data_IF_330706637384
#
_entry.id   IF_330706637384
#
_cell.length_a   1.000
_cell.length_b   1.000
_cell.length_c   1.000
_cell.angle_alpha   90.00
_cell.angle_beta   90.00
_cell.angle_gamma   90.00
#
_symmetry.space_group_name_H-M   'P 1'
#
loop_
_entity.id
_entity.type
_entity.pdbx_description
1 polymer ?
#
# COMPACT_ATOMS: atom_id res chain seq x y z
N UNK A 1 48.68 -9.93 -1.99
CA UNK A 1 48.13 -8.08 -2.42
C UNK A 1 46.51 -8.17 -2.32
N UNK A 2 46.44 -9.09 -1.71
CA UNK A 2 44.73 -9.41 -1.89
C UNK A 2 43.85 -8.69 -0.89
N UNK A 3 44.46 -8.48 -0.14
CA UNK A 3 43.52 -7.37 1.15
C UNK A 3 43.94 -6.19 1.16
N UNK A 4 44.66 -5.59 -0.14
CA UNK A 4 44.21 -4.13 -0.62
C UNK A 4 43.23 -3.73 -1.41
N UNK A 5 43.25 -4.83 -2.25
CA UNK A 5 42.46 -4.74 -3.46
C UNK A 5 40.70 -5.23 -3.18
N UNK A 6 41.02 -6.16 -2.35
CA UNK A 6 39.79 -6.68 -1.70
C UNK A 6 39.01 -4.77 -1.25
N UNK A 7 39.63 -4.17 -0.37
CA UNK A 7 39.49 -3.01 0.69
C UNK A 7 39.06 -1.95 -0.42
N UNK A 8 39.97 -2.10 -1.61
CA UNK A 8 39.46 -1.01 -2.22
C UNK A 8 38.39 -1.61 -3.21
N UNK A 9 37.67 -2.63 -3.35
CA UNK A 9 36.55 -2.61 -4.36
C UNK A 9 35.67 -2.82 -3.68
N UNK A 10 35.45 -3.14 -2.19
CA UNK A 10 34.44 -3.01 -1.48
C UNK A 10 34.18 -1.71 -1.58
N UNK A 11 35.16 -0.96 -1.03
CA UNK A 11 34.93 0.89 -1.16
C UNK A 11 34.24 1.14 -1.94
N UNK A 12 34.56 1.10 -3.18
CA UNK A 12 34.14 1.25 -4.58
C UNK A 12 32.50 0.62 -4.62
N UNK A 13 32.27 -0.43 -4.06
CA UNK A 13 31.02 -1.11 -4.48
C UNK A 13 30.00 -0.02 -3.57
N UNK A 14 30.56 -0.68 -2.08
CA UNK A 14 29.94 0.37 -0.91
C UNK A 14 29.97 2.15 -1.44
N UNK A 15 30.25 2.31 -2.00
CA UNK A 15 30.45 4.12 -2.44
C UNK A 15 29.07 3.97 -3.69
N UNK A 16 29.33 3.25 -4.30
CA UNK A 16 28.42 3.26 -5.66
C UNK A 16 26.88 3.28 -4.99
N UNK A 17 26.75 2.55 -4.34
CA UNK A 17 25.36 1.55 -3.46
C UNK A 17 25.08 2.62 -2.77
N UNK A 18 26.07 2.94 -1.97
CA UNK A 18 25.75 4.82 -1.29
C UNK A 18 25.68 5.66 -2.02
N UNK A 19 26.02 6.08 -3.33
CA UNK A 19 25.53 7.10 -4.20
C UNK A 19 24.02 6.83 -4.62
N UNK A 20 23.61 5.33 -5.36
CA UNK A 20 22.45 5.21 -5.80
C UNK A 20 21.20 5.11 -4.69
N UNK A 21 21.64 4.69 -3.65
CA UNK A 21 20.30 5.10 -2.42
C UNK A 21 20.12 6.65 -2.02
N UNK A 22 21.36 7.64 -1.95
CA UNK A 22 21.67 8.63 -1.99
C UNK A 22 20.42 9.90 -3.10
N UNK A 23 20.86 8.83 -4.60
CA UNK A 23 20.23 9.66 -5.38
C UNK A 23 18.28 9.77 -5.80
N UNK A 24 17.77 9.04 -5.34
CA UNK A 24 16.34 8.50 -5.60
C UNK A 24 15.81 9.67 -4.40
N UNK A 25 16.25 10.94 -4.09
CA UNK A 25 15.03 11.66 -3.10
C UNK A 25 14.98 13.33 -4.47
N UNK A 26 14.31 12.38 -5.10
CA UNK A 26 13.31 13.93 -6.29
C UNK A 26 12.81 14.48 -5.57
N UNK A 27 12.31 15.88 -5.03
CA UNK A 27 11.59 16.62 -4.43
C UNK A 27 9.95 15.97 -5.08
N UNK A 28 9.19 15.99 -4.36
CA UNK A 28 7.74 16.24 -5.39
C UNK A 28 7.81 17.60 -5.79
N UNK A 29 7.31 17.73 -7.07
CA UNK A 29 7.36 18.42 -8.29
C UNK A 29 5.98 18.66 -8.05
N UNK A 30 5.47 20.25 -8.81
CA UNK A 30 3.78 20.99 -8.69
C UNK A 30 3.28 19.58 -9.71
N UNK A 31 3.98 19.46 -10.52
CA UNK A 31 3.75 18.61 -11.64
C UNK A 31 2.97 17.69 -11.51
N UNK A 32 3.49 16.68 -10.51
CA UNK A 32 2.85 15.71 -9.85
C UNK A 32 2.11 16.08 -9.17
N UNK A 33 1.82 16.85 -8.71
CA UNK A 33 0.63 17.21 -7.71
C UNK A 33 -0.85 17.36 -9.01
N UNK A 34 -0.72 18.53 -9.86
CA UNK A 34 -1.36 18.53 -11.00
C UNK A 34 -1.69 17.18 -11.69
N UNK A 35 -1.06 16.42 -11.74
CA UNK A 35 -1.38 15.04 -12.52
C UNK A 35 -2.45 14.69 -11.46
N UNK A 36 -1.97 14.47 -10.36
CA UNK A 36 -3.59 13.85 -9.20
C UNK A 36 -4.56 14.42 -9.13
N UNK A 37 -4.47 15.82 -9.03
CA UNK A 37 -5.16 16.60 -8.98
C UNK A 37 -6.59 16.84 -10.34
N UNK A 38 -5.97 16.79 -11.46
CA UNK A 38 -6.46 15.91 -12.44
C UNK A 38 -7.75 15.20 -12.36
N UNK A 39 -7.29 13.63 -11.71
CA UNK A 39 -7.80 12.76 -11.22
C UNK A 39 -8.86 12.72 -10.34
N UNK A 40 -8.48 13.38 -8.71
CA UNK A 40 -8.78 13.56 -7.89
C UNK A 40 -8.92 15.07 -7.28
N UNK A 41 -10.08 15.96 -8.03
CA UNK A 41 -10.09 17.28 -8.07
C UNK A 41 -10.63 17.50 -6.34
N UNK A 42 -11.46 16.80 -6.25
CA UNK A 42 -12.02 16.73 -4.33
C UNK A 42 -10.83 16.24 -3.48
N UNK A 43 -10.13 16.49 -3.63
CA UNK A 43 -8.71 16.50 -2.52
C UNK A 43 -7.74 17.62 -2.97
N UNK A 44 -7.27 18.29 -1.55
CA UNK A 44 -6.91 19.42 -1.38
C UNK A 44 -5.75 19.26 -1.87
N UNK A 45 -4.49 20.01 -2.66
CA UNK A 45 -3.15 20.07 -3.41
C UNK A 45 -2.44 19.81 -1.88
N UNK A 46 -2.41 20.01 -0.67
CA UNK A 46 -1.62 19.98 0.78
C UNK A 46 -1.70 18.43 1.07
N UNK A 47 -3.11 17.59 0.61
CA UNK A 47 -2.98 16.12 0.93
C UNK A 47 -2.06 15.56 0.35
N UNK A 48 -2.61 15.61 -1.05
CA UNK A 48 -2.04 15.21 -2.50
C UNK A 48 -0.53 15.32 -2.33
N UNK A 49 0.24 16.71 -1.87
CA UNK A 49 1.66 16.66 -1.59
C UNK A 49 2.36 15.23 -0.49
N UNK A 50 1.15 15.65 0.75
CA UNK A 50 1.68 14.44 1.68
C UNK A 50 2.30 13.33 1.20
N UNK A 51 0.74 12.87 0.71
CA UNK A 51 1.01 11.39 -0.25
C UNK A 51 1.86 11.42 -0.97
N UNK A 52 2.04 12.17 -1.70
CA UNK A 52 3.05 12.11 -2.60
C UNK A 52 4.39 11.99 -1.78
N UNK A 53 5.43 12.73 -0.89
CA UNK A 53 6.01 12.73 -0.12
C UNK A 53 6.23 11.23 0.47
N UNK A 54 5.08 10.95 1.02
CA UNK A 54 5.02 9.36 1.21
C UNK A 54 5.40 8.36 0.47
N UNK A 55 5.08 7.67 -0.52
CA UNK A 55 4.41 6.94 -1.88
C UNK A 55 5.46 7.32 -2.79
N UNK A 56 6.25 8.65 -2.86
CA UNK A 56 6.81 9.06 -4.04
C UNK A 56 6.62 8.47 -5.37
N UNK A 57 4.83 8.02 -5.59
CA UNK A 57 4.28 7.65 -7.10
C UNK A 57 3.02 8.38 -6.99
N UNK A 58 2.85 8.89 -7.96
CA UNK A 58 1.61 9.38 -8.65
C UNK A 58 0.65 8.09 -8.86
N UNK A 59 0.94 7.14 -9.01
CA UNK A 59 -0.06 6.18 -9.57
C UNK A 59 -0.47 5.80 -8.54
N UNK A 60 0.48 5.58 -7.45
CA UNK A 60 -0.15 4.77 -5.69
C UNK A 60 -0.81 6.12 -5.20
N UNK A 61 -0.57 7.22 -5.29
CA UNK A 61 -1.28 7.92 -4.51
C UNK A 61 -2.86 7.87 -5.45
N UNK A 62 -2.74 8.29 -6.79
CA UNK A 62 -4.13 8.24 -7.07
C UNK A 62 -4.56 6.48 -7.02
N UNK A 63 -4.16 5.63 -6.72
CA UNK A 63 -4.79 4.52 -5.95
C UNK A 63 -5.19 4.78 -4.67
N UNK A 64 -4.47 5.32 -4.00
CA UNK A 64 -4.58 5.72 -2.56
C UNK A 64 -5.98 6.27 -2.46
N UNK A 65 -6.14 7.38 -3.74
CA UNK A 65 -7.32 8.21 -3.26
C UNK A 65 -8.75 7.18 -4.18
N UNK A 66 -8.43 6.43 -4.57
CA UNK A 66 -9.30 5.44 -5.65
C UNK A 66 -10.17 4.93 -4.31
N UNK A 67 -8.96 3.78 -3.08
CA UNK A 67 -9.29 3.42 -2.12
C UNK A 67 -10.04 4.10 -1.32
N UNK A 68 -10.26 5.06 -1.38
CA UNK A 68 -10.67 6.23 -0.16
C UNK A 68 -9.70 6.25 1.19
N UNK A 69 -8.63 6.22 1.01
CA UNK A 69 -7.57 6.30 1.88
C UNK A 69 -7.06 7.43 2.24
N UNK A 70 -7.23 8.35 0.72
CA UNK A 70 -6.96 10.21 0.97
C UNK A 70 -8.53 10.74 1.51
N UNK A 71 -8.47 10.90 2.21
CA UNK A 71 -9.97 11.47 2.68
C UNK A 71 -9.67 13.02 2.74
N UNK A 72 -10.98 14.06 2.36
CA UNK A 72 -10.98 15.25 2.17
C UNK A 72 -10.89 15.85 4.30
N UNK A 73 -11.20 14.51 4.85
CA UNK A 73 -10.48 15.34 6.60
C UNK A 73 -9.59 14.96 6.69
N UNK A 74 -8.64 15.55 7.51
CA UNK A 74 -7.56 14.67 8.81
C UNK A 74 -7.56 14.46 9.62
N UNK A 75 -8.76 13.10 9.18
CA UNK A 75 -9.35 11.86 10.51
C UNK A 75 -8.53 10.68 9.77
N UNK A 76 -7.39 9.85 10.10
CA UNK A 76 -6.94 8.68 9.87
C UNK A 76 -7.79 7.85 10.96
N UNK A 77 -8.94 7.15 10.03
CA UNK A 77 -9.53 6.18 10.72
C UNK A 77 -8.16 4.90 9.79
N UNK A 78 -7.70 4.45 11.13
CA UNK A 78 -7.02 2.97 10.76
C UNK A 78 -7.25 1.89 9.79
N UNK A 79 -8.28 2.31 8.69
CA UNK A 79 -8.77 1.20 7.90
C UNK A 79 -7.57 0.45 7.36
N UNK A 80 -7.15 -0.85 8.30
CA UNK A 80 -6.70 -2.25 7.37
C UNK A 80 -6.25 -2.16 6.13
N UNK A 81 -4.99 -2.05 5.83
CA UNK A 81 -4.88 -2.69 4.67
C UNK A 81 -3.88 -3.94 5.12
N UNK A 82 -4.42 -5.05 5.23
CA UNK A 82 -3.86 -6.56 5.13
C UNK A 82 -4.31 -6.82 3.41
N UNK A 83 -2.85 -6.57 3.22
CA UNK A 83 -2.15 -7.32 2.25
C UNK A 83 -0.74 -7.56 2.61
N UNK A 84 -0.40 -8.39 3.35
CA UNK A 84 1.39 -9.03 3.67
C UNK A 84 1.45 -9.89 2.87
N UNK A 85 1.92 -10.13 1.82
CA UNK A 85 3.21 -10.67 1.23
C UNK A 85 4.07 -11.07 1.85
N UNK A 86 4.76 -12.56 2.54
CA UNK A 86 5.89 -12.67 2.92
C UNK A 86 5.84 -12.92 4.52
N UNK A 87 5.52 -13.69 4.77
CA UNK A 87 6.36 -14.84 5.79
C UNK A 87 7.15 -14.17 7.13
N UNK A 88 6.66 -14.34 8.59
CA UNK A 88 7.32 -15.07 9.49
C UNK A 88 6.31 -14.45 11.28
N UNK A 89 5.92 -15.50 11.56
CA UNK A 89 5.46 -16.13 13.36
C UNK A 89 6.06 -14.34 14.14
N UNK A 90 5.75 -13.90 15.01
CA UNK A 90 5.15 -14.97 16.20
C UNK A 90 3.92 -14.18 16.85
N UNK A 91 2.82 -15.47 17.42
CA UNK A 91 2.09 -15.31 19.01
C UNK A 91 1.44 -13.92 19.14
N UNK A 92 0.19 -13.86 19.20
CA UNK A 92 -0.41 -13.82 20.43
C UNK A 92 -1.70 -13.54 19.69
N UNK A 93 -2.70 -14.05 20.80
CA UNK A 93 -3.67 -14.00 21.72
C UNK A 93 -4.98 -13.86 20.86
N UNK A 94 -5.94 -14.48 20.80
CA UNK A 94 -7.34 -15.15 20.77
C UNK A 94 -8.15 -13.59 20.20
N UNK A 95 -8.56 -12.67 19.53
CA UNK A 95 -9.74 -12.91 19.49
C UNK A 95 -10.82 -13.65 18.53
N UNK A 96 -11.46 -14.08 19.69
CA UNK A 96 -12.73 -14.53 19.93
C UNK A 96 -13.68 -13.95 19.15
N UNK A 97 -14.00 -14.29 17.42
CA UNK A 97 -14.66 -13.85 16.44
C UNK A 97 -15.98 -15.08 16.27
N UNK A 98 -16.74 -15.27 17.54
CA UNK A 98 -17.55 -15.36 17.69
C UNK A 98 -19.38 -15.33 16.20
N UNK A 99 -18.99 -15.96 15.06
CA UNK A 99 -19.71 -15.21 14.18
C UNK A 99 -19.66 -15.70 12.84
N UNK A 100 -19.68 -17.28 12.74
CA UNK A 100 -19.84 -18.28 11.45
C UNK A 100 -19.30 -18.64 9.97
N UNK A 101 -18.33 -19.08 10.39
CA UNK A 101 -17.77 -19.35 9.48
C UNK A 101 -17.78 -19.35 8.12
N UNK A 102 -17.21 -18.62 7.07
CA UNK A 102 -17.33 -17.98 5.60
C UNK A 102 -17.94 -19.39 5.10
N UNK A 103 -17.67 -20.72 4.91
CA UNK A 103 -18.61 -21.95 4.64
C UNK A 103 -19.64 -21.93 5.33
N UNK A 104 -20.42 -21.93 6.23
CA UNK A 104 -21.40 -21.83 6.48
C UNK A 104 -22.31 -20.67 5.88
N UNK A 105 -22.38 -19.33 5.29
CA UNK A 105 -22.74 -17.91 4.92
C UNK A 105 -22.69 -18.85 3.52
N UNK A 106 -21.54 -19.14 3.12
CA UNK A 106 -21.56 -20.14 1.27
C UNK A 106 -22.33 -20.66 1.66
N UNK A 107 -22.94 -21.88 1.85
CA UNK A 107 -23.74 -22.63 2.09
C UNK A 107 -25.07 -22.53 1.80
N UNK A 108 -25.40 -21.67 2.74
CA UNK A 108 -26.77 -21.05 2.93
C UNK A 108 -27.23 -20.03 1.46
N UNK A 109 -26.67 -19.16 0.85
CA UNK A 109 -26.33 -18.84 -0.01
C UNK A 109 -26.77 -19.35 -1.42
N UNK A 110 -25.57 -20.49 -1.92
CA UNK A 110 -26.27 -21.60 -2.85
C UNK A 110 -27.27 -22.37 -2.39
N UNK A 111 -27.76 -22.43 -1.15
CA UNK A 111 -28.85 -23.07 -0.90
C UNK A 111 -30.25 -22.36 -1.44
N UNK A 112 -30.26 -21.14 -1.27
CA UNK A 112 -31.03 -20.48 -1.49
C UNK A 112 -31.29 -19.60 -2.97
N UNK A 113 -29.95 -19.61 -3.64
CA UNK A 113 -29.70 -19.77 -4.86
C UNK A 113 -30.46 -20.84 -5.66
N UNK A 114 -30.79 -21.92 -5.38
CA UNK A 114 -31.35 -22.98 -5.74
C UNK A 114 -32.80 -22.86 -5.70
N UNK A 115 -32.78 -22.58 -4.43
CA UNK A 115 -34.20 -22.65 -4.39
C UNK A 115 -35.14 -21.74 -5.40
N UNK A 116 -34.31 -20.59 -5.57
CA UNK A 116 -35.36 -19.75 -6.51
C UNK A 116 -35.23 -20.07 -7.81
N UNK A 117 -34.48 -21.13 -8.14
CA UNK A 117 -34.75 -21.42 -9.83
C UNK A 117 -35.40 -22.70 -9.95
N UNK A 118 -36.05 -23.57 -8.92
CA UNK A 118 -36.93 -24.71 -8.72
C UNK A 118 -38.49 -24.35 -8.50
N UNK A 119 -38.45 -22.62 -8.95
CA UNK A 119 -40.26 -22.70 -8.87
C UNK A 119 -40.14 -21.52 -10.34
N UNK A 120 -40.41 -22.25 -11.43
CA UNK A 120 -41.38 -22.04 -12.36
C UNK A 120 -41.78 -22.82 -13.13
#
# INVERSE_FOLDING_TARGET
MDNTVTLVVTLVVAFVFIAYFLGEKSPVTDEMVARVAQVAPSLSPDVIRRDLERTRNVHQTIDNYLNNQLGPTGISEPHSAETTQSIQKPKAQAAHFEGLDFEQKKREMVLRARQRLNLN
#
